data_IF_427244676206
#
_entry.id   IF_427244676206
#
_cell.length_a   1.000
_cell.length_b   1.000
_cell.length_c   1.000
_cell.angle_alpha   90.00
_cell.angle_beta   90.00
_cell.angle_gamma   90.00
#
_symmetry.space_group_name_H-M   'P 1'
#
loop_
_entity.id
_entity.type
_entity.pdbx_description
1 polymer ?
#
# COMPACT_ATOMS: atom_id res chain seq x y z
N UNK A 1 -28.90 -8.45 -76.32
CA UNK A 1 -27.86 -8.76 -76.45
C UNK A 1 -26.95 -7.77 -75.36
N UNK A 2 -26.06 -8.39 -74.51
CA UNK A 2 -25.60 -7.97 -73.43
C UNK A 2 -26.68 -8.11 -72.32
N UNK A 3 -26.51 -9.23 -71.33
CA UNK A 3 -25.00 -9.56 -70.07
C UNK A 3 -25.02 -8.51 -69.56
N UNK A 4 -24.97 -9.13 -67.73
CA UNK A 4 -23.63 -8.80 -67.24
C UNK A 4 -22.76 -7.00 -67.19
N UNK A 5 -22.07 -6.63 -66.16
CA UNK A 5 -22.17 -7.16 -64.24
C UNK A 5 -22.45 -5.94 -63.37
N UNK A 6 -22.28 -6.34 -62.11
CA UNK A 6 -22.59 -6.93 -60.54
C UNK A 6 -23.11 -6.46 -59.90
N UNK A 7 -23.17 -6.84 -58.24
CA UNK A 7 -23.47 -6.14 -57.41
C UNK A 7 -22.33 -5.99 -56.44
N UNK A 8 -22.03 -5.39 -55.32
CA UNK A 8 -22.13 -5.69 -54.10
C UNK A 8 -22.42 -4.63 -53.22
N UNK A 9 -23.47 -4.82 -52.54
CA UNK A 9 -23.89 -4.08 -51.00
C UNK A 9 -22.68 -3.50 -50.08
N UNK A 10 -23.21 -2.49 -48.96
CA UNK A 10 -22.75 -2.89 -48.45
C UNK A 10 -24.04 -1.78 -47.19
N UNK A 11 -24.56 -2.38 -46.25
CA UNK A 11 -25.10 -2.14 -45.39
C UNK A 11 -24.92 -1.34 -43.95
N UNK A 12 -25.83 -0.58 -43.47
CA UNK A 12 -25.61 -0.23 -42.34
C UNK A 12 -25.38 -0.66 -40.87
N UNK A 13 -24.96 -0.56 -39.86
CA UNK A 13 -25.07 -0.23 -38.88
C UNK A 13 -25.12 0.91 -37.64
N UNK A 14 -25.66 1.37 -37.07
CA UNK A 14 -25.12 2.54 -35.82
C UNK A 14 -24.09 2.22 -34.74
N UNK A 15 -23.17 2.88 -34.65
CA UNK A 15 -23.82 3.65 -32.68
C UNK A 15 -22.56 4.54 -32.53
N UNK A 16 -23.41 5.64 -31.69
CA UNK A 16 -22.59 6.31 -31.43
C UNK A 16 -22.36 6.03 -29.75
N UNK A 17 -20.83 6.51 -29.04
CA UNK A 17 -20.76 6.39 -27.71
C UNK A 17 -19.73 7.60 -27.34
N UNK A 18 -20.00 8.18 -26.64
CA UNK A 18 -19.70 9.91 -25.74
C UNK A 18 -19.03 9.19 -24.71
N UNK A 19 -17.22 9.26 -24.85
CA UNK A 19 -16.56 9.33 -23.20
C UNK A 19 -15.60 10.58 -23.34
N UNK A 20 -16.58 10.98 -22.08
CA UNK A 20 -15.51 12.39 -22.05
C UNK A 20 -13.89 11.94 -21.25
N UNK A 21 -12.80 12.70 -21.89
CA UNK A 21 -11.84 13.11 -21.02
C UNK A 21 -12.13 13.70 -20.21
N UNK A 22 -11.93 13.55 -19.06
CA UNK A 22 -11.50 14.40 -17.57
C UNK A 22 -10.47 14.27 -17.66
N UNK A 23 -9.82 15.35 -18.00
CA UNK A 23 -8.94 16.61 -17.17
C UNK A 23 -8.20 15.82 -16.09
N UNK A 24 -6.81 15.96 -16.97
CA UNK A 24 -5.60 15.80 -15.53
C UNK A 24 -5.56 16.66 -14.57
N UNK A 25 -5.29 16.76 -13.30
CA UNK A 25 -4.74 17.62 -12.71
C UNK A 25 -3.14 17.57 -12.08
N UNK A 26 -2.49 18.48 -12.30
CA UNK A 26 -0.62 18.42 -12.36
C UNK A 26 -0.45 18.29 -10.75
N UNK A 27 0.76 17.37 -10.77
CA UNK A 27 1.66 17.19 -10.26
C UNK A 27 1.90 18.80 -8.72
N UNK A 28 2.10 17.77 -7.75
CA UNK A 28 2.86 18.59 -6.59
C UNK A 28 4.64 17.98 -6.46
N UNK A 29 5.65 18.73 -6.44
CA UNK A 29 6.84 17.44 -6.73
C UNK A 29 6.89 16.40 -4.90
N UNK A 30 7.33 15.21 -5.50
CA UNK A 30 7.33 14.52 -4.65
C UNK A 30 8.72 15.40 -3.76
N UNK A 31 8.77 15.43 -2.64
CA UNK A 31 10.34 15.93 -1.82
C UNK A 31 11.22 14.65 -1.82
N UNK A 32 12.07 14.42 -1.65
CA UNK A 32 13.36 13.16 -1.53
C UNK A 32 13.09 12.80 -0.37
N UNK A 33 12.81 10.90 -0.37
CA UNK A 33 12.60 10.80 0.55
C UNK A 33 13.25 10.69 2.32
N UNK A 34 11.74 11.41 2.79
CA UNK A 34 12.11 12.11 4.24
C UNK A 34 12.97 11.12 5.62
N UNK A 35 13.40 11.90 5.80
CA UNK A 35 13.59 10.88 7.50
C UNK A 35 12.64 10.55 8.63
N UNK A 36 11.48 10.40 8.05
CA UNK A 36 10.28 9.77 8.38
C UNK A 36 10.11 8.76 8.86
N UNK A 37 10.98 7.92 8.31
CA UNK A 37 11.50 6.11 8.94
C UNK A 37 11.76 5.86 10.39
N UNK A 38 13.06 7.25 10.50
CA UNK A 38 13.07 7.20 11.84
C UNK A 38 13.17 8.13 13.05
N UNK A 39 11.72 8.86 12.85
CA UNK A 39 11.00 9.29 14.17
C UNK A 39 9.58 9.02 14.39
N UNK A 40 10.00 7.82 15.18
CA UNK A 40 8.15 7.52 15.42
C UNK A 40 7.88 8.33 16.64
N UNK A 41 6.68 8.49 16.08
CA UNK A 41 6.11 9.51 17.62
C UNK A 41 4.98 8.67 18.30
N UNK A 42 5.39 7.62 19.65
CA UNK A 42 5.25 6.93 19.80
C UNK A 42 4.20 7.55 21.21
N UNK A 43 3.01 7.24 21.69
CA UNK A 43 2.35 7.42 23.00
C UNK A 43 2.96 6.74 23.96
N UNK A 44 3.44 7.59 25.23
CA UNK A 44 3.41 7.04 26.51
C UNK A 44 3.01 5.99 26.68
N UNK A 45 3.78 5.12 27.27
CA UNK A 45 2.92 3.94 27.86
C UNK A 45 1.65 3.77 28.34
N UNK A 46 1.22 5.13 29.40
CA UNK A 46 0.06 5.29 30.43
C UNK A 46 -0.77 5.63 29.14
N UNK A 47 -0.39 5.94 27.78
CA UNK A 47 -1.64 6.72 27.27
C UNK A 47 -1.69 5.19 25.91
N UNK A 48 -0.40 4.79 25.73
CA UNK A 48 -0.78 3.66 25.44
C UNK A 48 -1.86 2.67 25.89
N UNK A 49 -1.67 2.47 27.00
CA UNK A 49 -2.84 1.49 27.96
C UNK A 49 -4.47 1.99 27.83
N UNK A 50 -4.46 3.57 27.78
CA UNK A 50 -5.93 3.32 28.07
C UNK A 50 -6.54 3.85 26.54
N UNK A 51 -5.36 4.14 25.38
CA UNK A 51 -5.98 3.64 23.92
C UNK A 51 -6.67 1.69 24.20
N UNK A 52 -5.35 0.93 24.72
CA UNK A 52 -5.36 -0.37 24.29
C UNK A 52 -7.36 -0.45 25.30
N UNK A 53 -6.99 0.04 26.37
CA UNK A 53 -8.58 0.24 27.34
C UNK A 53 -9.77 0.50 26.31
N UNK A 54 -9.92 1.17 25.31
CA UNK A 54 -10.80 1.79 25.03
C UNK A 54 -11.11 1.00 23.47
N UNK A 55 -9.87 0.05 23.01
CA UNK A 55 -9.98 -0.89 21.82
C UNK A 55 -10.18 -2.32 22.29
N UNK A 56 -10.09 -2.61 23.35
CA UNK A 56 -10.98 -4.06 24.05
C UNK A 56 -11.94 -3.68 24.65
N UNK A 57 -13.70 -3.44 24.08
CA UNK A 57 -14.60 -3.26 24.93
C UNK A 57 -15.33 -4.54 25.61
N UNK A 58 -15.22 -5.86 24.93
CA UNK A 58 -15.06 -7.34 25.38
C UNK A 58 -14.66 -6.90 26.81
N UNK A 59 -12.65 -6.80 26.81
CA UNK A 59 -12.44 -6.78 28.35
C UNK A 59 -11.48 -7.99 28.46
N UNK A 60 -11.34 -9.00 27.51
CA UNK A 60 -10.46 -10.38 27.12
C UNK A 60 -8.98 -9.48 27.64
N UNK A 61 -8.32 -8.31 27.28
CA UNK A 61 -7.00 -8.03 27.19
C UNK A 61 -6.59 -8.39 25.87
N UNK A 62 -6.77 -8.37 24.62
CA UNK A 62 -6.86 -9.16 23.41
C UNK A 62 -7.46 -7.74 22.64
N UNK A 63 -6.56 -7.97 21.50
CA UNK A 63 -7.34 -6.99 20.64
C UNK A 63 -6.89 -7.68 18.90
N UNK A 64 -8.24 -8.29 18.72
CA UNK A 64 -7.87 -8.72 17.20
C UNK A 64 -8.10 -7.59 15.91
N UNK A 65 -7.78 -8.37 15.05
CA UNK A 65 -7.59 -7.13 13.86
C UNK A 65 -8.72 -6.60 13.75
N UNK A 66 -9.82 -6.58 13.62
CA UNK A 66 -11.24 -6.23 13.54
C UNK A 66 -11.36 -5.07 14.32
N UNK A 67 -10.84 -4.94 15.55
CA UNK A 67 -11.00 -3.67 17.02
C UNK A 67 -9.74 -2.74 16.42
N UNK A 68 -8.47 -3.49 15.89
CA UNK A 68 -7.73 -2.77 15.41
C UNK A 68 -7.95 -1.81 14.47
N UNK A 69 -8.55 -2.54 13.52
CA UNK A 69 -9.17 -1.84 12.14
C UNK A 69 -9.85 -0.80 12.40
N UNK A 70 -11.08 -1.00 13.42
CA UNK A 70 -11.94 -0.20 13.72
C UNK A 70 -11.60 0.78 14.40
N UNK A 71 -10.33 0.78 15.32
CA UNK A 71 -9.50 1.35 15.83
C UNK A 71 -8.73 2.62 15.04
N UNK A 72 -8.15 2.50 14.66
CA UNK A 72 -7.72 2.83 13.36
C UNK A 72 -7.93 3.80 12.63
N UNK A 73 -9.60 3.55 12.50
CA UNK A 73 -10.62 4.08 11.45
C UNK A 73 -10.91 5.74 12.60
N UNK A 74 -11.45 5.28 13.83
CA UNK A 74 -11.81 6.01 14.70
C UNK A 74 -10.54 6.92 15.43
N UNK A 75 -9.66 6.75 15.35
CA UNK A 75 -8.85 7.32 16.68
C UNK A 75 -7.19 7.64 15.61
N UNK A 76 -6.92 7.25 14.17
CA UNK A 76 -6.36 7.69 13.97
C UNK A 76 -6.37 7.58 12.27
N UNK A 77 -7.57 8.33 12.05
CA UNK A 77 -7.36 8.30 10.23
C UNK A 77 -6.73 8.66 9.13
N UNK A 78 -5.71 9.36 9.48
CA UNK A 78 -4.63 9.55 8.33
C UNK A 78 -4.13 8.03 8.23
N UNK A 79 -4.08 7.21 9.73
CA UNK A 79 -3.01 5.85 9.51
C UNK A 79 -3.82 5.09 8.73
N UNK A 80 -5.38 5.19 8.41
CA UNK A 80 -6.37 4.25 7.83
C UNK A 80 -6.34 3.70 6.84
N UNK A 81 -4.89 2.81 6.46
CA UNK A 81 -4.39 2.27 5.39
C UNK A 81 -4.25 0.74 5.07
N UNK A 82 -5.39 0.00 4.68
CA UNK A 82 -5.40 -1.64 4.86
C UNK A 82 -4.26 -2.34 4.91
N UNK A 83 -3.50 -2.45 3.88
CA UNK A 83 -1.82 -2.85 4.00
C UNK A 83 -1.03 -2.41 5.07
N UNK A 84 -0.88 -1.34 5.23
CA UNK A 84 -0.40 -0.75 6.27
C UNK A 84 -0.79 -1.46 7.50
N UNK A 85 -1.59 -1.53 8.28
CA UNK A 85 -2.47 -1.70 9.06
C UNK A 85 -2.35 -3.58 8.81
N UNK A 86 -2.89 -4.01 8.11
CA UNK A 86 -2.32 -6.20 8.16
C UNK A 86 -0.98 -5.78 8.20
N UNK A 87 0.26 -5.10 7.76
CA UNK A 87 1.43 -5.44 7.93
C UNK A 87 2.08 -5.68 9.09
N UNK A 88 1.04 -4.29 9.92
CA UNK A 88 1.46 -3.54 11.26
C UNK A 88 0.90 -4.38 12.31
N UNK A 89 -0.42 -5.13 12.24
CA UNK A 89 -1.04 -6.15 13.04
C UNK A 89 0.38 -7.83 12.91
N UNK A 90 0.52 -7.99 11.38
CA UNK A 90 1.71 -9.54 11.52
C UNK A 90 2.78 -9.47 12.11
N UNK A 91 3.21 -7.62 12.18
CA UNK A 91 4.75 -7.30 12.75
C UNK A 91 4.54 -7.43 14.38
N UNK A 92 3.16 -7.34 15.23
CA UNK A 92 3.08 -6.88 16.27
C UNK A 92 2.44 -8.34 16.91
N UNK A 93 2.01 -9.35 16.30
CA UNK A 93 1.59 -10.65 16.97
C UNK A 93 2.48 -11.30 16.59
N UNK A 94 3.48 -11.45 18.25
CA UNK A 94 4.96 -12.07 18.14
C UNK A 94 4.07 -13.78 18.58
N UNK A 95 2.69 -13.62 18.98
CA UNK A 95 2.50 -14.98 19.17
C UNK A 95 1.80 -15.91 17.91
N UNK A 96 2.20 -15.72 17.34
CA UNK A 96 1.04 -15.67 16.16
C UNK A 96 -0.40 -16.82 16.56
N UNK A 97 -0.59 -15.53 17.11
CA UNK A 97 -2.17 -16.56 18.11
C UNK A 97 -3.27 -15.85 17.23
N UNK A 98 -3.41 -14.69 16.29
CA UNK A 98 -4.28 -14.10 15.87
C UNK A 98 -4.64 -12.91 16.83
N UNK A 99 -3.82 -12.48 18.03
CA UNK A 99 -4.53 -11.24 18.88
C UNK A 99 -3.19 -10.49 19.32
N UNK A 100 -3.36 -9.23 19.07
CA UNK A 100 -2.31 -8.29 19.78
C UNK A 100 -2.65 -7.89 21.29
N UNK A 101 -1.56 -8.56 21.90
CA UNK A 101 -1.72 -8.42 23.63
C UNK A 101 -1.47 -6.84 23.88
N UNK A 102 -1.45 -6.54 25.31
CA UNK A 102 -1.14 -5.58 25.68
C UNK A 102 0.25 -5.12 25.95
N UNK A 103 1.20 -6.12 25.60
CA UNK A 103 2.51 -5.88 25.69
C UNK A 103 3.09 -5.65 23.92
N UNK A 104 2.28 -6.41 23.41
CA UNK A 104 2.31 -5.96 22.16
C UNK A 104 1.80 -4.68 20.95
N UNK A 105 0.92 -4.60 21.59
CA UNK A 105 0.28 -3.12 21.17
C UNK A 105 1.04 -2.18 21.15
N UNK A 106 2.21 -1.85 21.80
CA UNK A 106 3.17 -0.66 22.17
C UNK A 106 3.94 -1.04 20.31
N UNK A 107 4.41 -2.18 19.93
CA UNK A 107 4.91 -2.67 18.94
C UNK A 107 4.09 -2.25 17.72
N UNK A 108 2.79 -3.17 17.46
CA UNK A 108 1.62 -2.36 16.83
C UNK A 108 1.87 -0.75 15.97
N UNK A 109 1.53 0.24 17.14
CA UNK A 109 1.67 2.10 16.79
C UNK A 109 2.72 2.13 16.37
N UNK A 110 3.77 1.42 16.97
CA UNK A 110 5.15 1.71 15.97
C UNK A 110 5.33 0.99 14.53
N UNK A 111 4.42 -0.39 14.35
CA UNK A 111 5.06 -0.91 12.74
C UNK A 111 3.39 0.11 11.95
N UNK A 112 2.57 0.81 12.61
CA UNK A 112 1.23 1.32 11.90
C UNK A 112 2.27 2.66 11.36
N UNK A 113 2.61 3.05 12.00
CA UNK A 113 3.37 4.91 11.76
C UNK A 113 4.23 4.17 10.18
N UNK A 114 5.33 2.80 10.84
CA UNK A 114 6.08 2.36 9.84
C UNK A 114 5.80 2.32 8.58
N UNK A 115 4.76 1.02 8.79
CA UNK A 115 3.90 0.39 7.14
C UNK A 115 3.27 1.99 6.44
N UNK A 116 3.02 2.85 7.40
CA UNK A 116 1.83 3.57 6.25
C UNK A 116 3.33 4.88 5.72
N UNK A 117 4.24 5.01 5.97
CA UNK A 117 5.26 5.71 5.81
C UNK A 117 5.95 4.80 4.52
N UNK A 118 6.27 3.32 4.77
CA UNK A 118 6.46 2.50 4.01
C UNK A 118 5.89 2.34 3.02
N UNK A 119 4.39 2.41 3.36
CA UNK A 119 3.72 2.58 2.16
C UNK A 119 3.51 3.89 1.04
N UNK A 120 3.17 4.80 1.53
CA UNK A 120 3.69 5.98 0.97
C UNK A 120 4.56 6.32 0.11
N UNK A 121 5.97 5.82 0.53
CA UNK A 121 6.77 5.31 -0.66
C UNK A 121 7.00 4.19 -1.93
N UNK A 122 6.24 3.12 -1.75
CA UNK A 122 5.56 1.96 -2.35
C UNK A 122 5.07 2.60 -3.50
N UNK A 123 3.73 3.39 -2.98
CA UNK A 123 3.15 3.80 -3.82
C UNK A 123 3.49 4.99 -4.58
N UNK A 124 4.97 5.68 -4.65
CA UNK A 124 5.40 6.43 -5.47
C UNK A 124 6.07 6.05 -6.05
N UNK A 125 6.71 4.34 -6.30
CA UNK A 125 7.40 3.59 -6.94
C UNK A 125 6.09 3.12 -7.98
N UNK A 126 5.50 2.60 -7.61
CA UNK A 126 4.28 1.90 -8.38
C UNK A 126 3.95 2.74 -8.81
N UNK A 127 3.96 3.11 -10.22
CA UNK A 127 3.90 4.06 -11.13
C UNK A 127 2.41 3.82 -12.47
N UNK A 128 2.08 2.19 -11.94
CA UNK A 128 0.93 1.79 -12.67
C UNK A 128 0.35 1.53 -11.82
N UNK A 129 0.28 1.73 -10.82
CA UNK A 129 -0.70 1.75 -9.33
C UNK A 129 -1.61 0.25 -9.40
N UNK A 130 -1.03 -1.00 -9.65
CA UNK A 130 -1.51 -2.53 -9.14
C UNK A 130 -1.21 -3.27 -8.12
N UNK A 131 -0.37 -2.43 -7.59
CA UNK A 131 -0.02 -2.80 -6.45
C UNK A 131 1.24 -3.97 -6.42
N UNK A 132 1.92 -3.79 -7.61
CA UNK A 132 3.41 -4.53 -7.64
C UNK A 132 4.37 -3.42 -7.93
N UNK A 133 5.69 -3.45 -7.56
CA UNK A 133 6.34 -2.76 -7.99
C UNK A 133 7.79 -3.98 -9.28
N UNK A 134 7.76 -3.63 -10.42
CA UNK A 134 8.49 -4.10 -11.36
C UNK A 134 10.09 -3.81 -11.16
N UNK A 135 11.05 -4.66 -11.76
CA UNK A 135 12.59 -3.99 -12.19
C UNK A 135 12.64 -3.10 -12.43
N UNK A 136 11.92 -2.97 -13.37
CA UNK A 136 11.94 -1.16 -13.87
C UNK A 136 11.57 0.29 -13.07
N UNK A 137 10.69 -0.49 -12.45
CA UNK A 137 9.93 0.69 -11.53
C UNK A 137 11.20 0.93 -10.39
N UNK A 138 11.51 0.06 -9.56
CA UNK A 138 12.31 0.05 -8.42
C UNK A 138 13.77 0.60 -9.18
N UNK A 139 14.06 0.20 -10.18
CA UNK A 139 15.74 0.55 -10.65
C UNK A 139 15.65 2.19 -11.15
N UNK A 140 14.41 2.31 -11.93
CA UNK A 140 13.96 3.35 -12.12
C UNK A 140 14.18 4.75 -10.67
N UNK A 141 13.41 4.31 -9.30
CA UNK A 141 13.31 4.97 -8.47
C UNK A 141 14.29 4.92 -7.48
N UNK A 142 15.65 4.45 -7.81
CA UNK A 142 16.79 3.59 -6.89
C UNK A 142 17.25 4.98 -6.40
N UNK A 143 17.46 5.69 -6.67
CA UNK A 143 17.49 7.32 -5.56
C UNK A 143 16.53 7.70 -4.86
N UNK A 144 15.26 7.71 -5.28
CA UNK A 144 14.04 7.39 -4.13
C UNK A 144 13.87 6.30 -3.04
N UNK A 145 15.21 5.73 -3.30
CA UNK A 145 15.54 4.56 -2.02
C UNK A 145 16.51 4.52 -1.74
N UNK A 146 17.48 5.33 -1.64
CA UNK A 146 18.60 5.52 -1.30
C UNK A 146 19.92 4.83 -1.65
N UNK A 147 19.40 3.99 -3.00
CA UNK A 147 20.28 3.13 -3.31
C UNK A 147 21.16 3.33 -4.57
N UNK A 148 21.57 5.04 -4.87
CA UNK A 148 22.52 5.15 -5.54
C UNK A 148 23.67 4.63 -5.79
N UNK A 149 24.40 4.52 -4.48
CA UNK A 149 25.71 3.70 -4.56
C UNK A 149 25.40 2.28 -4.43
N UNK A 150 24.55 1.75 -4.82
CA UNK A 150 24.57 -0.02 -4.52
C UNK A 150 24.00 -0.55 -5.76
N UNK A 151 23.63 -1.35 -6.01
CA UNK A 151 23.09 -2.41 -7.37
C UNK A 151 21.76 -2.87 -7.06
N UNK A 152 20.89 -1.86 -7.62
CA UNK A 152 18.96 -1.71 -7.26
C UNK A 152 18.43 -3.53 -7.94
N UNK A 153 19.07 -3.76 -9.14
CA UNK A 153 18.65 -4.76 -9.61
C UNK A 153 18.92 -6.36 -8.76
N UNK A 154 20.21 -6.11 -8.13
CA UNK A 154 20.45 -6.99 -7.33
C UNK A 154 19.98 -6.98 -6.15
N UNK A 155 19.39 -5.55 -5.48
CA UNK A 155 18.79 -5.59 -4.60
C UNK A 155 17.23 -5.86 -4.59
N UNK A 156 16.43 -5.77 -5.98
CA UNK A 156 15.33 -6.36 -6.24
C UNK A 156 15.16 -7.99 -6.13
N UNK A 157 16.17 -8.62 -6.87
CA UNK A 157 16.37 -9.93 -6.52
C UNK A 157 16.76 -10.62 -5.20
N UNK A 158 16.85 -9.90 -4.32
CA UNK A 158 16.80 -10.21 -3.02
C UNK A 158 15.52 -10.24 -2.11
N UNK A 159 14.81 -9.37 -2.53
CA UNK A 159 13.54 -9.01 -2.41
C UNK A 159 12.16 -10.05 -3.00
N UNK A 160 12.51 -9.76 -4.11
CA UNK A 160 11.60 -11.16 -5.08
C UNK A 160 12.04 -12.59 -4.81
N UNK A 161 11.67 -13.14 -3.21
CA UNK A 161 11.99 -14.13 -2.94
C UNK A 161 11.39 -15.51 -3.56
N UNK A 162 10.49 -14.46 -4.34
CA UNK A 162 9.21 -15.70 -4.94
C UNK A 162 9.27 -16.10 -5.98
N UNK A 163 10.51 -14.89 -7.19
CA UNK A 163 11.05 -15.20 -8.30
C UNK A 163 9.55 -14.77 -9.05
N UNK A 164 8.53 -13.99 -8.90
CA UNK A 164 7.54 -13.36 -9.58
C UNK A 164 7.46 -12.52 -10.76
N UNK A 165 8.97 -12.03 -10.37
CA UNK A 165 9.55 -10.34 -11.06
C UNK A 165 8.54 -9.41 -10.87
N UNK A 166 8.25 -9.32 -9.75
CA UNK A 166 7.82 -7.83 -8.77
C UNK A 166 7.55 -8.09 -7.69
N UNK A 167 7.51 -6.91 -7.28
CA UNK A 167 7.81 -7.11 -5.32
C UNK A 167 6.24 -6.46 -4.77
N UNK A 168 5.95 -7.05 -4.00
CA UNK A 168 4.98 -7.17 -3.57
C UNK A 168 4.76 -6.15 -2.27
N UNK A 169 3.92 -5.47 -1.27
CA UNK A 169 4.09 -4.76 0.01
C UNK A 169 3.95 -5.57 1.32
N UNK A 170 4.11 -7.20 0.79
CA UNK A 170 4.00 -8.42 1.90
C UNK A 170 5.12 -8.61 2.27
N UNK A 171 6.23 -8.04 1.11
CA UNK A 171 7.52 -8.83 1.17
C UNK A 171 8.43 -7.76 1.77
#
# INVERSE_FOLDING_TARGET
AASSREVPIAASDEAKKNKQHKKATSSKPAEPVPDAVTHIKIPPKEEGMKLFSRLDPNGNGLLSLAELDKGVLELFPEFNNKPAIMRAYKAADKSNDGFVTRGEFGYFLRYLQYYNNLWSLFQAIDSSGDRRITEDEFVAHADLLGLADMDPAAIFAEIDENHGGFVLFEE
#
